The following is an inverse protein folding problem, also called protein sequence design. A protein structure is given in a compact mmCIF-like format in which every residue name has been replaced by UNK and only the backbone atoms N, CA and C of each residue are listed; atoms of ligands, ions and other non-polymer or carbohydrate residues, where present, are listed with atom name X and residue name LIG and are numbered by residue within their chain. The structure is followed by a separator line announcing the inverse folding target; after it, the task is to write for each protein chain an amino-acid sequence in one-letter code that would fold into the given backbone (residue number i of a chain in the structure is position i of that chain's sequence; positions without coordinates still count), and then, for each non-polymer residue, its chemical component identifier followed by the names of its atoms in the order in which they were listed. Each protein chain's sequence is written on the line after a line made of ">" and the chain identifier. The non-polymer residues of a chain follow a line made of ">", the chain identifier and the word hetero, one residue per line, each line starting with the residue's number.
data_IF_070506481011
#
_entry.id   IF_070506481011
#
_cell.length_a   1.000
_cell.length_b   1.000
_cell.length_c   1.000
_cell.angle_alpha   90.00
_cell.angle_beta   90.00
_cell.angle_gamma   90.00
#
_symmetry.space_group_name_H-M   'P 1'
#
loop_
_entity.id
_entity.type
_entity.pdbx_description
1 polymer ?
#
# COMPACT_ATOMS: atom_id res chain seq x y z
N UNK A 1 -30.17 -18.16 4.85
CA UNK A 1 -28.98 -17.74 5.83
C UNK A 1 -27.83 -17.77 5.20
N UNK A 2 -27.15 -17.01 4.49
CA UNK A 2 -25.84 -17.10 4.08
C UNK A 2 -24.75 -17.77 4.95
N UNK A 3 -24.13 -19.25 4.82
CA UNK A 3 -23.45 -19.38 6.04
C UNK A 3 -21.96 -18.40 5.90
N UNK A 4 -21.95 -18.50 7.26
CA UNK A 4 -20.24 -17.70 7.50
C UNK A 4 -19.10 -18.29 7.31
N UNK A 5 -18.09 -18.07 6.71
CA UNK A 5 -16.64 -18.94 7.25
C UNK A 5 -16.00 -18.35 8.08
N UNK A 6 -15.07 -19.24 8.83
CA UNK A 6 -13.97 -18.74 9.63
C UNK A 6 -12.77 -18.34 9.28
N UNK A 7 -12.19 -17.36 9.10
CA UNK A 7 -10.98 -17.22 8.83
C UNK A 7 -10.27 -16.94 9.53
N UNK A 8 -8.76 -17.07 9.58
CA UNK A 8 -7.54 -16.62 10.87
C UNK A 8 -6.39 -16.50 9.51
N UNK A 9 -5.83 -15.39 10.17
CA UNK A 9 -4.88 -13.96 9.50
C UNK A 9 -4.24 -13.86 10.21
N UNK A 10 -2.85 -12.59 10.10
CA UNK A 10 -2.29 -11.94 10.31
C UNK A 10 -2.72 -10.16 9.87
N UNK A 11 -2.65 -9.15 10.41
CA UNK A 11 -3.13 -7.83 9.93
C UNK A 11 -2.06 -6.88 11.20
N UNK A 12 -1.25 -6.72 10.04
CA UNK A 12 -0.04 -5.72 10.39
C UNK A 12 0.87 -6.41 11.66
N UNK A 13 1.00 -7.67 11.85
CA UNK A 13 1.63 -7.83 12.62
C UNK A 13 0.53 -8.94 13.87
N UNK A 14 -0.43 -8.58 13.63
CA UNK A 14 -1.68 -9.00 15.04
C UNK A 14 -2.36 -10.03 14.41
N UNK A 15 -2.56 -11.49 15.25
CA UNK A 15 -3.68 -12.09 14.86
C UNK A 15 -4.68 -11.68 15.07
N UNK A 16 -5.80 -12.29 14.06
CA UNK A 16 -7.28 -11.82 13.61
C UNK A 16 -7.87 -13.18 13.46
N UNK A 17 -9.05 -13.53 14.09
CA UNK A 17 -9.92 -14.33 13.64
C UNK A 17 -11.30 -13.78 13.24
N UNK A 18 -11.90 -14.28 13.00
CA UNK A 18 -13.28 -13.68 12.09
C UNK A 18 -14.10 -14.72 11.35
N UNK A 19 -15.76 -14.60 11.15
CA UNK A 19 -16.73 -15.45 10.80
C UNK A 19 -16.95 -13.84 9.54
N UNK A 20 -16.37 -14.29 8.24
CA UNK A 20 -16.74 -13.61 6.85
C UNK A 20 -18.13 -14.34 6.04
N UNK A 21 -19.28 -13.49 5.56
CA UNK A 21 -19.65 -14.27 4.57
C UNK A 21 -18.56 -14.34 3.27
N UNK A 22 -18.31 -15.40 2.31
CA UNK A 22 -17.80 -16.11 1.78
C UNK A 22 -18.03 -14.80 0.46
N UNK A 23 -18.65 -14.02 0.11
CA UNK A 23 -18.53 -12.99 -0.83
C UNK A 23 -18.25 -11.66 -0.09
N UNK A 24 -17.32 -11.27 0.94
CA UNK A 24 -17.10 -10.44 1.33
C UNK A 24 -15.43 -10.10 0.88
N UNK A 25 -15.08 -9.27 0.16
CA UNK A 25 -14.31 -8.69 0.07
C UNK A 25 -12.93 -8.28 0.99
N UNK A 26 -11.98 -8.20 0.19
CA UNK A 26 -10.47 -7.93 1.59
C UNK A 26 -10.63 -6.61 2.21
N UNK A 27 -10.90 -5.73 1.07
CA UNK A 27 -11.14 -3.85 1.19
C UNK A 27 -12.64 -3.92 2.68
N UNK A 28 -13.46 -4.06 1.89
CA UNK A 28 -14.09 -4.35 2.82
C UNK A 28 -14.35 -5.10 4.65
N UNK A 29 -13.54 -6.22 4.28
CA UNK A 29 -13.33 -6.54 5.29
C UNK A 29 -12.13 -6.29 6.21
N UNK A 30 -11.19 -5.47 5.65
CA UNK A 30 -10.19 -4.22 6.53
C UNK A 30 -10.69 -3.36 7.09
N UNK A 31 -11.89 -2.55 6.02
CA UNK A 31 -12.82 -1.02 6.69
C UNK A 31 -13.91 -1.53 7.78
N UNK A 32 -14.52 -2.38 7.10
CA UNK A 32 -15.84 -2.61 7.67
C UNK A 32 -15.69 -3.30 9.09
N UNK A 33 -14.83 -4.77 8.89
CA UNK A 33 -14.48 -5.73 10.23
C UNK A 33 -13.72 -4.91 11.48
N UNK A 34 -12.38 -4.50 10.47
CA UNK A 34 -11.32 -4.13 11.22
C UNK A 34 -11.28 -2.83 11.85
N UNK A 35 -12.11 -1.91 11.44
CA UNK A 35 -11.91 -0.59 10.63
C UNK A 35 -10.44 0.34 10.78
N UNK A 36 -9.68 -0.74 9.79
CA UNK A 36 -8.43 0.12 8.95
C UNK A 36 -8.92 0.22 8.13
N UNK A 37 -8.92 2.16 7.90
CA UNK A 37 -10.02 2.91 6.89
C UNK A 37 -9.18 4.29 5.52
N UNK A 38 -7.89 2.97 6.34
CA UNK A 38 -6.84 3.94 5.57
C UNK A 38 -6.51 2.85 4.47
N UNK A 39 -7.50 2.25 3.84
CA UNK A 39 -7.67 1.51 2.82
C UNK A 39 -8.67 1.78 2.18
N UNK A 40 -8.30 2.81 0.90
CA UNK A 40 -9.68 3.90 0.24
C UNK A 40 -10.16 2.48 -0.88
N UNK A 41 -11.31 3.10 -1.22
CA UNK A 41 -11.87 1.86 -2.13
C UNK A 41 -12.99 2.95 -3.01
N UNK A 42 -11.73 3.59 -4.42
CA UNK A 42 -12.21 3.79 -5.49
C UNK A 42 -13.33 3.46 -6.96
N UNK A 43 -12.99 2.82 -7.13
CA UNK A 43 -13.67 2.08 -8.39
C UNK A 43 -14.27 0.00 -8.28
N UNK A 44 -13.78 -0.59 -7.57
CA UNK A 44 -14.34 -1.66 -7.01
C UNK A 44 -13.88 -2.66 -8.42
N UNK A 45 -13.27 -2.34 -9.41
CA UNK A 45 -12.65 -2.86 -10.32
C UNK A 45 -11.13 -3.17 -10.69
N UNK A 46 -10.20 -3.01 -9.91
CA UNK A 46 -9.45 -3.21 -9.83
C UNK A 46 -8.37 -2.32 -10.37
N UNK A 47 -8.78 -1.22 -11.02
CA UNK A 47 -8.09 -0.31 -12.00
C UNK A 47 -7.40 1.33 -11.40
N UNK A 48 -8.25 1.90 -10.01
CA UNK A 48 -7.75 2.55 -9.42
C UNK A 48 -6.80 2.85 -8.66
N UNK A 49 -6.37 1.93 -8.21
CA UNK A 49 -5.29 1.28 -7.02
C UNK A 49 -5.49 2.02 -5.78
N UNK A 50 -6.26 2.36 -5.31
CA UNK A 50 -6.59 3.15 -3.90
C UNK A 50 -6.84 2.47 -2.75
N UNK A 51 -7.02 1.09 -3.48
CA UNK A 51 -7.62 0.41 -2.26
C UNK A 51 -5.83 -1.24 -2.02
N UNK A 52 -4.76 -0.52 -2.78
CA UNK A 52 -3.49 -1.32 -2.42
C UNK A 52 -3.58 -1.63 -0.68
N UNK A 53 -2.77 -3.05 -1.02
CA UNK A 53 -2.90 -3.53 0.39
C UNK A 53 -1.61 -4.55 0.14
N UNK A 54 -0.86 -4.94 0.88
CA UNK A 54 0.35 -5.95 0.83
C UNK A 54 -0.47 -7.29 1.53
N UNK A 55 -0.33 -8.40 0.33
CA UNK A 55 -0.32 -9.68 1.01
C UNK A 55 0.55 -10.89 1.00
N UNK A 56 1.37 -11.29 2.07
CA UNK A 56 2.04 -12.08 1.64
C UNK A 56 3.52 -11.61 1.45
N UNK A 57 3.36 -10.07 1.67
CA UNK A 57 4.51 -9.48 0.55
C UNK A 57 4.37 -8.70 -0.18
N UNK A 58 3.54 -9.36 -1.23
CA UNK A 58 3.03 -8.54 -2.67
C UNK A 58 1.72 -7.62 -2.54
N UNK A 59 1.91 -6.74 -3.25
CA UNK A 59 1.07 -6.09 -3.60
C UNK A 59 -0.29 -6.48 -4.40
N UNK A 60 -1.27 -6.10 -3.32
CA UNK A 60 -3.36 -6.48 -4.43
C UNK A 60 -3.73 -6.00 -3.96
N UNK A 61 -4.95 -5.48 -5.02
CA UNK A 61 -5.88 -4.95 -5.50
C UNK A 61 -7.02 -5.25 -4.08
N UNK A 62 -7.37 -5.10 -2.79
CA UNK A 62 -8.11 -5.69 -2.22
C UNK A 62 -9.18 -5.63 -2.56
N UNK A 63 -9.90 -4.84 -2.90
CA UNK A 63 -11.07 -5.00 -3.55
C UNK A 63 -11.60 -5.58 -4.56
N UNK A 64 -10.55 -6.68 -5.20
CA UNK A 64 -11.13 -7.61 -6.05
C UNK A 64 -10.65 -9.40 -5.31
N UNK A 65 -9.78 -9.03 -4.19
CA UNK A 65 -9.49 -10.60 -3.41
C UNK A 65 -10.49 -10.43 -2.24
N UNK A 66 -11.09 -12.16 -2.37
CA UNK A 66 -12.02 -12.16 -1.46
C UNK A 66 -10.80 -12.56 0.13
N UNK A 67 -12.24 -12.06 1.12
CA UNK A 67 -11.37 -11.88 3.04
C UNK A 67 -10.99 -13.47 2.53
N UNK A 68 -11.98 -14.60 2.28
CA UNK A 68 -11.69 -16.20 2.64
C UNK A 68 -10.26 -16.23 1.95
N UNK A 69 -10.05 -15.63 1.16
CA UNK A 69 -8.62 -16.30 0.28
C UNK A 69 -7.49 -15.82 0.96
N UNK A 70 -7.53 -14.71 2.01
CA UNK A 70 -6.76 -15.16 3.06
C UNK A 70 -6.46 -15.16 4.16
N UNK A 71 -7.11 -16.73 4.77
CA UNK A 71 -6.77 -17.05 5.11
C UNK A 71 -5.33 -18.07 5.92
N UNK A 72 -5.03 -17.63 6.59
CA UNK A 72 -3.55 -18.13 6.65
C UNK A 72 -2.45 -17.11 6.05
N UNK A 73 -3.27 -16.05 5.70
CA UNK A 73 -2.00 -15.13 5.02
C UNK A 73 -1.80 -13.78 5.84
N UNK A 74 -0.35 -13.34 5.56
CA UNK A 74 -0.34 -11.71 6.36
C UNK A 74 -0.33 -10.67 5.19
N UNK A 75 -1.57 -9.82 5.90
CA UNK A 75 -1.97 -8.35 5.39
C UNK A 75 -1.18 -7.70 6.02
N UNK A 76 -0.90 -6.48 5.21
CA UNK A 76 -0.45 -5.25 5.82
C UNK A 76 -1.09 -3.97 4.74
N UNK A 77 -1.60 -3.28 5.91
CA UNK A 77 -2.04 -2.06 4.91
C UNK A 77 -1.48 -0.86 5.21
N UNK A 78 -1.67 0.17 5.06
CA UNK A 78 -1.23 1.76 5.43
C UNK A 78 -0.32 2.45 6.68
N UNK A 79 -1.50 1.44 7.57
CA UNK A 79 -1.75 1.63 8.77
C UNK A 79 -0.36 0.77 9.32
N UNK A 80 -0.28 -0.34 9.25
CA UNK A 80 1.00 -0.75 9.63
C UNK A 80 2.50 -0.52 9.17
N UNK A 81 2.15 -0.24 7.89
CA UNK A 81 3.22 0.42 7.60
C UNK A 81 4.12 1.87 8.01
N UNK A 82 2.84 2.44 8.13
CA UNK A 82 2.69 4.05 8.81
C UNK A 82 3.55 3.35 10.29
N UNK A 83 3.19 2.68 11.12
CA UNK A 83 3.15 2.07 12.65
C UNK A 83 4.93 1.90 12.66
N UNK A 84 5.11 0.69 11.77
CA UNK A 84 6.31 0.17 11.71
C UNK A 84 7.70 1.16 11.36
N UNK A 85 6.95 2.08 10.86
CA UNK A 85 8.23 3.26 10.49
C UNK A 85 8.47 2.97 8.67
N UNK A 86 8.61 1.75 8.06
CA UNK A 86 9.14 1.56 7.36
C UNK A 86 8.44 2.38 6.04
N UNK A 87 7.78 3.46 6.12
CA UNK A 87 7.69 4.40 5.04
C UNK A 87 7.63 5.98 5.62
N UNK A 88 7.91 6.11 6.66
CA UNK A 88 8.39 7.05 6.76
C UNK A 88 8.91 8.34 6.13
N UNK A 89 9.94 8.10 5.70
CA UNK A 89 11.39 8.81 4.79
C UNK A 89 9.84 9.04 3.40
N UNK A 90 9.28 7.78 2.78
CA UNK A 90 8.11 8.29 1.88
C UNK A 90 7.31 9.25 2.14
N UNK A 91 6.53 9.00 3.40
CA UNK A 91 5.86 9.51 3.67
C UNK A 91 6.21 11.43 3.84
N UNK A 92 7.23 12.00 5.02
CA UNK A 92 8.13 12.91 4.60
C UNK A 92 8.37 13.69 3.13
N UNK A 93 8.56 12.51 1.89
CA UNK A 93 9.10 13.02 1.12
C UNK A 93 7.67 13.42 0.17
N UNK A 94 6.30 12.75 0.47
CA UNK A 94 5.02 13.24 -0.16
C UNK A 94 4.74 14.74 0.25
N UNK A 95 4.71 14.74 1.76
CA UNK A 95 4.81 15.86 2.17
C UNK A 95 5.19 17.15 1.56
N UNK A 96 7.05 17.00 1.87
CA UNK A 96 8.03 18.08 1.16
C UNK A 96 7.91 18.49 0.08
N UNK A 97 7.01 17.84 -0.87
CA UNK A 97 7.01 17.73 -2.48
C UNK A 97 5.54 18.15 -2.95
N UNK A 98 4.87 17.58 -1.85
CA UNK A 98 3.60 18.77 -1.71
C UNK A 98 2.91 17.25 -3.04
N UNK A 99 3.12 16.13 -3.09
CA UNK A 99 2.78 14.52 -3.74
C UNK A 99 1.50 14.40 -3.25
N UNK A 100 1.36 15.23 -2.60
CA UNK A 100 -0.53 14.46 -2.20
C UNK A 100 -1.52 15.97 -2.11
N UNK A 101 -2.76 15.78 -2.55
CA UNK A 101 -3.70 16.65 -2.71
C UNK A 101 -5.00 16.99 -1.67
N UNK A 102 -5.91 15.83 -1.79
CA UNK A 102 -7.17 15.26 -1.64
C UNK A 102 -6.71 14.04 -0.24
N UNK A 103 -5.75 13.96 -0.82
CA UNK A 103 -5.13 12.35 0.10
C UNK A 103 -5.44 11.14 -0.44
N UNK A 104 -6.71 10.61 -1.02
CA UNK A 104 -7.46 9.37 -1.16
C UNK A 104 -6.63 8.22 -1.93
N UNK A 105 -5.61 8.65 -2.93
CA UNK A 105 -4.98 7.80 -3.60
C UNK A 105 -3.54 7.64 -2.42
N UNK A 106 -3.25 8.43 -1.91
CA UNK A 106 -2.03 8.26 -1.00
C UNK A 106 -1.43 7.09 -0.16
N UNK A 107 -2.45 6.23 0.24
CA UNK A 107 -2.26 5.28 1.05
C UNK A 107 -1.87 3.97 0.11
N UNK A 108 -2.53 4.17 -0.85
CA UNK A 108 -2.15 2.86 -2.06
C UNK A 108 -1.07 3.33 -3.12
N UNK A 109 -0.96 4.42 -3.38
CA UNK A 109 0.52 5.55 -3.96
C UNK A 109 1.59 5.13 -2.85
N UNK A 110 1.70 5.10 -1.60
CA UNK A 110 3.03 4.96 -1.02
C UNK A 110 3.18 3.71 -0.78
N UNK A 111 2.22 2.44 -0.65
CA UNK A 111 2.38 1.06 -0.46
C UNK A 111 3.30 0.60 -2.14
N UNK A 112 2.74 1.30 -3.27
CA UNK A 112 3.16 0.70 -4.75
C UNK A 112 4.48 1.01 -4.80
N UNK A 113 4.51 2.30 -4.09
CA UNK A 113 6.03 3.00 -4.36
C UNK A 113 7.09 2.57 -3.51
N UNK A 114 6.83 1.70 -1.60
CA UNK A 114 7.30 1.06 -1.12
C UNK A 114 7.94 0.32 -1.80
N UNK A 115 7.09 -0.70 -2.58
CA UNK A 115 7.03 -2.00 -3.18
C UNK A 115 8.30 -1.69 -4.66
N UNK A 116 7.91 -0.85 -5.46
CA UNK A 116 9.19 -0.30 -6.11
C UNK A 116 10.18 -0.77 -5.34
N UNK A 117 10.58 0.21 -4.33
CA UNK A 117 11.76 0.34 -3.93
C UNK A 117 12.23 -0.87 -2.90
N UNK A 118 11.55 -1.66 -2.50
CA UNK A 118 12.18 -2.91 -2.24
C UNK A 118 12.51 -3.77 -3.05
N UNK A 119 12.27 -3.97 -4.47
CA UNK A 119 12.80 -4.37 -5.81
C UNK A 119 13.67 -3.88 -6.23
N UNK A 120 13.39 -2.51 -6.21
CA UNK A 120 14.46 -1.75 -7.32
C UNK A 120 15.28 -0.72 -6.30
N UNK A 121 16.44 -0.45 -5.62
CA UNK A 121 16.22 0.49 -4.76
C UNK A 121 16.80 1.98 -5.72
N UNK A 122 17.03 2.15 -6.48
CA UNK A 122 17.24 2.96 -7.46
C UNK A 122 16.48 3.27 -9.10
N UNK A 123 15.41 3.30 -8.97
CA UNK A 123 14.65 3.13 -10.37
C UNK A 123 14.84 4.39 -10.98
N UNK A 124 14.55 4.84 -11.91
CA UNK A 124 14.60 5.78 -13.14
C UNK A 124 13.53 6.46 -13.14
N UNK A 125 13.12 7.96 -13.80
CA UNK A 125 11.56 8.91 -13.45
C UNK A 125 10.92 7.58 -14.40
N UNK A 126 10.90 7.25 -15.42
CA UNK A 126 10.74 6.03 -16.37
C UNK A 126 9.88 4.87 -15.72
N UNK A 127 10.57 4.25 -15.01
CA UNK A 127 10.13 3.08 -14.06
C UNK A 127 9.24 3.03 -13.05
N UNK A 128 9.38 4.48 -12.49
CA UNK A 128 8.42 4.50 -11.40
C UNK A 128 7.28 5.23 -12.31
N UNK A 129 7.20 5.72 -13.69
CA UNK A 129 5.80 5.87 -13.88
C UNK A 129 5.13 4.66 -14.18
N UNK A 130 5.97 4.05 -14.96
CA UNK A 130 5.25 2.43 -15.14
C UNK A 130 5.17 2.13 -14.00
N UNK A 131 5.81 1.90 -12.96
CA UNK A 131 5.28 1.08 -11.56
C UNK A 131 4.04 1.82 -11.31
N UNK A 132 4.29 2.94 -10.69
CA UNK A 132 2.88 3.67 -10.70
C UNK A 132 1.64 3.61 -11.57
N UNK A 133 1.35 3.42 -12.55
CA UNK A 133 0.65 3.50 -13.83
C UNK A 133 -0.77 2.79 -13.47
N UNK A 134 -0.68 1.75 -12.41
CA UNK A 134 -1.48 1.29 -11.75
C UNK A 134 -2.67 1.79 -10.67
N UNK A 135 -1.83 2.75 -10.49
CA UNK A 135 -2.81 4.11 -9.47
C UNK A 135 -2.75 5.03 -9.61
N UNK A 136 -4.16 5.68 -9.57
CA UNK A 136 -4.50 6.75 -10.39
C UNK A 136 -4.95 8.02 -9.40
N UNK A 137 -4.06 9.18 -9.87
CA UNK A 137 -4.52 10.36 -8.77
C UNK A 137 -5.07 11.42 -9.87
N UNK A 138 -6.16 12.04 -9.32
CA UNK A 138 -6.90 13.14 -10.22
C UNK A 138 -6.48 14.39 -9.84
N UNK A 139 -5.44 14.61 -9.25
CA UNK A 139 -5.32 16.17 -7.98
C UNK A 139 -4.00 16.25 -8.81
N UNK A 140 -2.73 15.34 -8.48
CA UNK A 140 -1.28 16.06 -8.77
C UNK A 140 -1.04 16.33 -10.35
N UNK A 141 -1.32 15.40 -10.93
CA UNK A 141 -0.64 15.24 -12.32
C UNK A 141 0.44 14.77 -12.15
N UNK A 142 0.80 13.81 -10.78
CA UNK A 142 2.07 12.83 -11.10
C UNK A 142 3.35 13.18 -10.49
N UNK A 143 4.06 14.39 -11.36
CA UNK A 143 5.20 14.89 -11.11
C UNK A 143 5.83 14.91 -10.22
N UNK A 144 5.09 15.41 -8.58
CA UNK A 144 5.46 15.40 -7.71
C UNK A 144 5.13 14.10 -6.84
N UNK A 145 4.79 13.23 -6.74
CA UNK A 145 4.71 11.95 -6.49
C UNK A 145 6.10 11.36 -7.51
N UNK A 146 6.29 11.07 -8.35
CA UNK A 146 7.36 11.16 -8.97
C UNK A 146 8.57 11.26 -8.25
N UNK A 147 8.88 12.81 -8.09
CA UNK A 147 9.74 13.43 -7.19
C UNK A 147 10.13 13.14 -5.91
N UNK A 148 8.90 13.22 -5.56
CA UNK A 148 8.81 12.36 -3.78
C UNK A 148 9.37 10.54 -4.10
N UNK A 149 9.36 10.02 -4.87
CA UNK A 149 9.81 8.24 -4.34
C UNK A 149 11.19 8.75 -5.47
N UNK A 150 11.35 9.61 -6.04
CA UNK A 150 12.80 9.42 -6.68
C UNK A 150 13.90 10.30 -5.72
N UNK A 151 13.15 10.93 -4.98
CA UNK A 151 14.27 11.61 -3.78
C UNK A 151 14.29 10.72 -2.76
N UNK A 152 13.41 10.02 -2.55
CA UNK A 152 13.15 8.76 -1.15
C UNK A 152 14.51 8.01 -1.78
N UNK A 153 14.48 7.46 -3.15
CA UNK A 153 15.29 6.47 -3.48
C UNK A 153 16.89 6.85 -3.36
N UNK A 154 17.22 7.90 -3.64
CA UNK A 154 19.01 8.68 -3.65
C UNK A 154 18.73 9.06 -2.46
N UNK A 155 18.20 9.22 -1.35
CA UNK A 155 18.21 9.29 -0.25
C UNK A 155 18.59 7.86 0.69
N UNK A 156 17.83 6.50 0.31
CA UNK A 156 18.37 5.63 0.76
C UNK A 156 19.45 4.91 0.50
N UNK A 157 19.45 4.90 -1.17
CA UNK A 157 21.37 5.21 -1.37
C UNK A 157 22.48 5.67 -1.42
N UNK A 158 22.10 6.95 -0.97
CA UNK A 158 23.16 7.49 -0.30
C UNK A 158 23.23 6.98 1.42
N UNK A 159 22.77 6.85 2.12
CA UNK A 159 22.40 5.94 3.77
C UNK A 159 23.16 4.92 3.44
N UNK A 160 22.91 3.88 2.45
CA UNK A 160 23.44 2.51 2.66
C UNK A 160 24.77 2.77 1.93
N UNK A 161 25.57 4.05 1.75
CA UNK A 161 26.91 4.13 0.90
C UNK A 161 27.47 4.83 2.12
N UNK A 162 26.99 5.42 2.74
CA UNK A 162 27.90 6.26 3.98
C UNK A 162 28.39 5.01 5.04
N UNK A 163 27.10 3.94 5.18
CA UNK A 163 26.98 2.77 5.96
C UNK A 163 28.32 1.78 6.17
N UNK A 164 28.86 1.72 4.11
CA UNK A 164 29.50 0.76 3.82
C UNK A 164 31.23 1.51 4.05
N UNK A 165 31.21 2.59 4.35
CA UNK A 165 32.62 3.34 4.20
C UNK A 165 32.81 3.35 5.58
N UNK A 166 33.98 2.72 6.08
CA UNK A 166 34.96 2.15 7.75
C UNK A 166 35.03 3.50 7.91
#
# INVERSE_FOLDING_TARGET
>A
MTAQVPISLAVNGEPVEALVLPRTNLADFLREYLHLTGTHVGCEHGVCGACTVRVNGEIVRSCLMLAVQTNHAAVETIEGLSDSGEIADLQAAFCDRNALQCGFCTPGMLIAAQDLLRYEPSPDRERIREHLSGNYCRCTGYQAIIDAVETTAKARANDARAKRTP
#
